data_IF_609587605325
#
_entry.id   IF_609587605325
#
_cell.length_a   1.000
_cell.length_b   1.000
_cell.length_c   1.000
_cell.angle_alpha   90.00
_cell.angle_beta   90.00
_cell.angle_gamma   90.00
#
_symmetry.space_group_name_H-M   'P 1'
#
loop_
_entity.id
_entity.type
_entity.pdbx_description
1 polymer ?
#
# COMPACT_ATOMS: atom_id res chain seq x y z
N UNK A 1 -22.03 -40.75 7.87
CA UNK A 1 -23.06 -39.64 6.84
C UNK A 1 -22.57 -38.46 7.49
N UNK A 2 -22.66 -38.52 9.09
CA UNK A 2 -22.62 -37.43 9.59
C UNK A 2 -21.35 -37.02 10.06
N UNK A 3 -20.58 -37.78 9.85
CA UNK A 3 -18.92 -38.25 10.18
C UNK A 3 -18.20 -37.33 8.75
N UNK A 4 -18.59 -37.79 7.39
CA UNK A 4 -18.35 -37.33 6.64
C UNK A 4 -18.54 -35.77 6.43
N UNK A 5 -19.82 -35.01 6.71
CA UNK A 5 -20.02 -33.61 6.47
C UNK A 5 -18.51 -32.98 7.67
N UNK A 6 -18.52 -33.93 8.83
CA UNK A 6 -17.22 -32.81 9.49
C UNK A 6 -15.72 -32.85 8.77
N UNK A 7 -15.70 -33.98 8.33
CA UNK A 7 -14.49 -34.00 7.22
C UNK A 7 -13.99 -33.24 6.00
N UNK A 8 -15.79 -32.97 5.31
CA UNK A 8 -15.57 -31.95 4.52
C UNK A 8 -15.02 -30.26 5.20
N UNK A 9 -15.97 -30.50 5.97
CA UNK A 9 -15.67 -28.91 7.09
C UNK A 9 -14.21 -28.18 7.51
N UNK A 10 -13.50 -29.65 7.86
CA UNK A 10 -12.35 -29.63 8.34
C UNK A 10 -11.21 -29.25 7.52
N UNK A 11 -11.46 -29.94 5.87
CA UNK A 11 -10.67 -29.62 4.94
C UNK A 11 -10.61 -28.29 4.19
N UNK A 12 -12.13 -27.87 4.42
CA UNK A 12 -12.04 -26.43 3.54
C UNK A 12 -11.22 -25.18 4.65
N UNK A 13 -11.39 -25.46 5.79
CA UNK A 13 -10.52 -24.77 7.08
C UNK A 13 -9.10 -24.92 6.82
N UNK A 14 -8.77 -26.41 6.49
CA UNK A 14 -7.53 -26.38 6.36
C UNK A 14 -6.88 -25.67 5.05
N UNK A 15 -7.38 -25.84 4.08
CA UNK A 15 -7.75 -25.28 2.71
C UNK A 15 -7.64 -24.19 2.97
N UNK A 16 -8.20 -22.94 3.52
CA UNK A 16 -8.01 -21.69 3.54
C UNK A 16 -6.71 -21.18 4.44
N UNK A 17 -6.57 -21.88 5.70
CA UNK A 17 -5.26 -21.77 6.03
C UNK A 17 -3.95 -21.54 5.74
N UNK A 18 -3.95 -22.87 4.68
CA UNK A 18 -2.73 -23.22 3.68
C UNK A 18 -2.65 -22.04 2.68
N UNK A 19 -3.57 -21.71 2.21
CA UNK A 19 -3.78 -20.51 1.12
C UNK A 19 -2.87 -19.11 1.94
N UNK A 20 -3.34 -18.93 2.96
CA UNK A 20 -3.11 -17.89 3.81
C UNK A 20 -1.52 -17.81 4.01
N UNK A 21 -1.30 -18.96 4.32
CA UNK A 21 0.40 -19.33 4.33
C UNK A 21 1.30 -18.95 3.14
N UNK A 22 0.54 -19.83 2.39
CA UNK A 22 1.17 -19.32 0.74
C UNK A 22 1.39 -17.94 0.56
N UNK A 23 0.70 -16.74 0.98
CA UNK A 23 0.52 -15.26 0.91
C UNK A 23 1.30 -14.79 1.58
N UNK A 24 1.80 -15.61 2.66
CA UNK A 24 2.76 -14.98 3.52
C UNK A 24 4.15 -15.23 2.89
N UNK A 25 4.57 -16.52 2.67
CA UNK A 25 5.50 -16.97 2.66
C UNK A 25 5.53 -15.99 1.02
N UNK A 26 4.97 -15.52 -0.14
CA UNK A 26 5.20 -15.15 -0.88
C UNK A 26 5.89 -13.50 -0.23
N UNK A 27 5.38 -12.84 0.20
CA UNK A 27 5.95 -11.50 0.52
C UNK A 27 7.03 -11.36 1.48
N UNK A 28 7.33 -12.60 1.61
CA UNK A 28 8.85 -12.98 2.86
C UNK A 28 9.86 -13.09 1.49
N UNK A 29 9.73 -13.96 0.63
CA UNK A 29 10.28 -13.75 -0.60
C UNK A 29 10.55 -12.70 -1.28
N UNK A 30 9.36 -11.68 -1.79
CA UNK A 30 9.84 -10.71 -2.08
C UNK A 30 10.46 -9.98 -1.04
N UNK A 31 10.69 -9.84 -0.01
CA UNK A 31 11.60 -9.23 0.77
C UNK A 31 13.07 -9.34 0.75
N UNK A 32 13.10 -10.26 0.19
CA UNK A 32 14.84 -10.64 0.20
C UNK A 32 15.29 -10.01 -0.98
N UNK A 33 14.42 -9.61 -1.95
CA UNK A 33 14.87 -9.04 -3.23
C UNK A 33 15.33 -7.55 -3.01
N UNK A 34 14.90 -7.04 -2.00
CA UNK A 34 14.59 -5.83 -1.79
C UNK A 34 13.80 -5.00 -3.11
N UNK A 35 13.23 -5.71 -3.74
CA UNK A 35 12.22 -5.49 -4.71
C UNK A 35 10.77 -5.10 -3.92
N UNK A 36 10.10 -4.25 -4.01
CA UNK A 36 8.79 -4.08 -3.56
C UNK A 36 7.61 -3.85 -4.82
N UNK A 37 6.97 -4.23 -5.36
CA UNK A 37 6.00 -4.12 -6.22
C UNK A 37 5.57 -2.69 -6.52
N UNK A 38 5.68 -1.92 -7.38
CA UNK A 38 4.97 -0.32 -7.37
C UNK A 38 3.43 -0.35 -7.31
N UNK A 39 2.89 -1.72 -7.49
CA UNK A 39 1.33 -1.69 -6.62
C UNK A 39 1.70 -2.11 -5.48
N UNK A 40 2.14 -2.56 -4.67
CA UNK A 40 2.17 -2.13 -3.21
C UNK A 40 2.64 -0.88 -2.52
N UNK A 41 3.63 -0.44 -3.11
CA UNK A 41 4.10 1.02 -2.81
C UNK A 41 2.76 1.96 -2.91
N UNK A 42 2.13 1.84 -4.16
CA UNK A 42 0.97 2.90 -4.61
C UNK A 42 -0.05 2.45 -2.95
N UNK A 43 -0.29 1.24 -2.68
CA UNK A 43 -1.35 1.13 -1.76
C UNK A 43 -0.60 1.33 -0.23
N UNK A 44 0.68 1.48 -0.09
CA UNK A 44 1.29 1.65 1.13
C UNK A 44 1.15 3.54 1.33
N UNK A 45 1.52 4.08 -0.14
CA UNK A 45 1.57 5.17 0.26
C UNK A 45 0.32 6.19 -0.27
N UNK A 46 -0.78 5.63 -0.64
CA UNK A 46 -2.24 5.89 -0.37
C UNK A 46 -2.62 5.62 1.13
N UNK A 47 -2.27 4.69 1.68
CA UNK A 47 -3.14 4.71 3.07
C UNK A 47 -2.03 5.30 3.93
N UNK A 48 -1.06 5.40 4.01
CA UNK A 48 -0.28 6.43 4.63
C UNK A 48 -0.55 8.21 4.67
N UNK A 49 -1.14 8.25 3.36
CA UNK A 49 -1.55 10.19 3.25
C UNK A 49 -2.92 9.89 3.55
N UNK A 50 -3.81 8.76 3.50
CA UNK A 50 -4.99 8.86 4.44
C UNK A 50 -5.17 8.33 5.45
N UNK A 51 -4.36 8.24 6.38
CA UNK A 51 -4.11 8.16 8.20
C UNK A 51 -3.66 9.23 8.55
N UNK A 52 -3.19 10.17 7.59
CA UNK A 52 -2.58 11.35 8.56
C UNK A 52 -3.85 12.50 8.54
N UNK A 53 -3.81 13.36 9.49
CA UNK A 53 -4.96 13.78 9.85
C UNK A 53 -5.21 14.90 9.28
N UNK A 54 -3.96 15.67 8.75
CA UNK A 54 -3.89 17.24 8.14
C UNK A 54 -4.18 16.63 6.87
N UNK A 55 -3.49 15.54 6.03
CA UNK A 55 -3.53 15.21 4.69
C UNK A 55 -5.02 14.35 4.21
N UNK A 56 -5.73 13.96 5.02
CA UNK A 56 -7.00 12.78 4.83
C UNK A 56 -7.81 13.42 4.29
N UNK A 57 -8.07 14.55 3.95
CA UNK A 57 -8.90 15.25 3.86
C UNK A 57 -9.00 15.66 2.24
N UNK A 58 -7.66 15.53 1.62
CA UNK A 58 -7.43 15.96 0.34
C UNK A 58 -7.59 14.38 -0.60
N UNK A 59 -7.82 14.79 -2.00
CA UNK A 59 -7.93 14.06 -3.02
C UNK A 59 -6.40 13.71 -3.59
N UNK A 60 -5.32 13.00 -3.41
CA UNK A 60 -4.27 12.94 -3.39
C UNK A 60 -3.97 11.47 -4.33
N UNK A 61 -3.84 11.63 -5.74
CA UNK A 61 -3.56 10.97 -6.77
C UNK A 61 -2.29 10.21 -6.28
N UNK A 62 -2.01 9.06 -6.50
CA UNK A 62 -0.30 8.29 -6.59
C UNK A 62 -0.20 7.44 -7.46
N UNK A 63 0.44 7.30 -8.10
CA UNK A 63 1.03 6.26 -8.98
C UNK A 63 2.70 5.98 -8.84
N UNK A 64 3.02 4.73 -9.04
CA UNK A 64 4.38 4.37 -8.75
C UNK A 64 4.87 3.82 -9.84
N UNK A 65 6.34 4.08 -10.58
CA UNK A 65 6.80 3.44 -11.86
C UNK A 65 8.39 3.47 -11.22
N UNK A 66 8.69 1.84 -11.51
CA UNK A 66 10.21 1.19 -10.54
C UNK A 66 10.45 2.19 -9.63
N UNK A 67 9.78 2.16 -8.17
CA UNK A 67 10.07 2.98 -7.09
C UNK A 67 9.70 4.52 -7.04
N UNK A 68 9.65 4.95 -7.96
CA UNK A 68 9.35 6.63 -8.22
C UNK A 68 8.26 6.95 -7.88
N UNK A 69 7.55 7.46 -6.85
CA UNK A 69 6.20 7.70 -6.89
C UNK A 69 6.07 9.28 -6.91
N UNK A 70 4.67 9.31 -8.06
CA UNK A 70 4.19 10.38 -8.40
C UNK A 70 3.01 10.87 -7.32
N UNK A 71 3.13 12.39 -6.84
CA UNK A 71 1.32 12.56 -6.35
C UNK A 71 1.28 13.60 -7.30
N UNK A 72 -0.39 13.79 -7.50
CA UNK A 72 -1.21 14.89 -7.80
C UNK A 72 -2.06 15.39 -7.34
N UNK A 73 -2.60 16.38 -7.84
CA UNK A 73 -3.98 16.56 -7.10
C UNK A 73 -4.02 18.01 -6.71
N UNK A 74 -4.99 18.46 -5.66
CA UNK A 74 -4.78 19.75 -5.17
C UNK A 74 -5.13 19.54 -4.09
N UNK A 75 -4.37 20.75 -2.98
CA UNK A 75 -4.45 20.60 -1.86
C UNK A 75 -4.42 22.10 -1.33
N UNK A 76 -4.19 22.16 0.15
CA UNK A 76 -4.62 24.00 0.29
C UNK A 76 -3.49 24.68 0.62
N UNK A 77 -2.57 24.47 0.66
CA UNK A 77 -1.24 25.18 0.88
C UNK A 77 0.30 24.28 1.00
N UNK A 78 1.32 25.10 0.73
CA UNK A 78 2.59 24.33 0.41
C UNK A 78 2.73 23.39 1.36
N UNK A 79 2.09 23.50 2.90
CA UNK A 79 2.97 23.11 3.70
C UNK A 79 2.34 21.41 3.53
N UNK A 80 0.92 21.12 3.02
CA UNK A 80 0.51 20.46 2.83
C UNK A 80 1.12 19.29 1.45
N UNK A 81 1.72 20.03 0.43
CA UNK A 81 2.56 19.29 -0.37
C UNK A 81 3.74 19.12 0.37
N UNK A 82 3.91 19.95 1.22
CA UNK A 82 5.68 18.99 1.72
C UNK A 82 5.52 17.78 2.37
N UNK A 83 4.31 18.12 3.15
CA UNK A 83 3.95 16.91 4.12
C UNK A 83 3.68 15.74 3.23
N UNK A 84 2.89 15.65 2.31
CA UNK A 84 2.66 15.03 1.51
C UNK A 84 3.83 14.20 1.06
N UNK A 85 4.49 14.57 0.50
CA UNK A 85 6.22 14.23 -0.14
C UNK A 85 6.77 13.31 0.89
N UNK A 86 6.53 14.13 2.47
CA UNK A 86 7.91 13.75 3.32
C UNK A 86 6.94 12.26 4.09
N UNK A 87 5.68 11.70 3.86
CA UNK A 87 5.13 10.62 4.34
C UNK A 87 5.04 9.87 2.75
N UNK A 88 5.11 9.95 1.63
CA UNK A 88 5.50 9.46 0.84
C UNK A 88 6.90 8.72 0.60
N UNK A 89 8.20 9.63 1.01
CA UNK A 89 9.29 9.32 1.25
C UNK A 89 9.19 8.04 2.22
N UNK A 90 8.86 8.44 3.14
CA UNK A 90 8.90 7.24 4.56
C UNK A 90 8.66 6.24 4.03
N UNK A 91 7.55 5.78 3.14
CA UNK A 91 7.07 4.26 2.77
C UNK A 91 8.22 3.45 2.22
N UNK A 92 8.49 2.55 2.73
CA UNK A 92 9.64 1.25 2.56
C UNK A 92 9.26 1.05 1.12
N UNK A 93 10.45 0.94 0.11
CA UNK A 93 10.69 0.92 -1.06
C UNK A 93 10.39 1.94 -1.93
N UNK A 94 10.00 3.15 -1.54
CA UNK A 94 9.78 4.42 -2.46
C UNK A 94 11.58 4.57 -2.57
N UNK A 95 11.86 4.86 -3.64
CA UNK A 95 13.17 5.49 -4.43
C UNK A 95 13.40 6.90 -4.53
N UNK A 96 12.11 7.78 -4.87
CA UNK A 96 12.09 9.00 -5.02
C UNK A 96 10.99 9.13 -4.79
N UNK A 97 10.20 10.63 -4.65
CA UNK A 97 9.06 10.83 -4.96
C UNK A 97 9.07 12.72 -6.24
N UNK A 98 8.14 12.37 -6.93
CA UNK A 98 8.01 13.46 -7.95
C UNK A 98 6.53 14.06 -7.47
N UNK A 99 7.03 15.41 -7.23
CA UNK A 99 5.30 16.04 -6.80
C UNK A 99 5.24 16.95 -7.88
N UNK A 100 3.70 16.40 -8.17
CA UNK A 100 2.76 17.39 -8.90
C UNK A 100 1.17 17.44 -8.31
N UNK A 101 1.66 17.80 -7.30
CA UNK A 101 0.53 18.23 -6.48
C UNK A 101 0.62 19.89 -6.54
N UNK A 102 -0.94 20.71 -6.35
CA UNK A 102 -0.63 22.05 -6.85
C UNK A 102 -1.67 22.86 -5.56
N UNK A 103 -1.25 24.11 -5.49
CA UNK A 103 -2.31 24.39 -4.11
C UNK A 103 -3.45 25.37 -4.30
N UNK A 104 -4.42 24.96 -4.21
CA UNK A 104 -5.55 25.40 -4.68
C UNK A 104 -6.32 26.32 -4.00
N UNK A 105 -6.44 27.72 -4.18
CA UNK A 105 -6.54 28.92 -2.95
C UNK A 105 -8.28 28.77 -3.13
#
# INVERSE_FOLDING_TARGET
MKKGNVFIGSLVILFLIATLGGCASTSSQSGTGEYIDDSVITTKVKSSLGADDFLKSFEISVETYKGIVQLSGFVDSQKAIDKAVEVAKGVKGVKSVKNNLNVKK
#
